data_IF_714068012002
#
_entry.id   IF_714068012002
#
_cell.length_a   1.000
_cell.length_b   1.000
_cell.length_c   1.000
_cell.angle_alpha   90.00
_cell.angle_beta   90.00
_cell.angle_gamma   90.00
#
_symmetry.space_group_name_H-M   'P 1'
#
loop_
_entity.id
_entity.type
_entity.pdbx_description
1 polymer ?
#
# COMPACT_ATOMS: atom_id res chain seq x y z
N UNK A 1 -10.56 -12.24 8.58
CA UNK A 1 -11.53 -10.96 8.05
C UNK A 1 -10.49 -10.21 8.02
N UNK A 2 -9.97 -9.35 8.63
CA UNK A 2 -9.28 -7.92 8.58
C UNK A 2 -7.88 -8.61 8.74
N UNK A 3 -7.12 -9.17 8.94
CA UNK A 3 -5.96 -9.92 8.88
C UNK A 3 -4.96 -10.33 7.19
N UNK A 4 -6.17 -11.09 7.14
CA UNK A 4 -6.31 -11.61 5.83
C UNK A 4 -6.32 -10.15 5.02
N UNK A 5 -6.91 -9.39 4.78
CA UNK A 5 -6.96 -8.37 3.86
C UNK A 5 -6.05 -7.06 4.21
N UNK A 6 -5.56 -7.06 5.20
CA UNK A 6 -3.89 -6.87 5.43
C UNK A 6 -2.85 -7.55 4.89
N UNK A 7 -3.09 -9.07 4.97
CA UNK A 7 -2.13 -10.01 4.30
C UNK A 7 -2.23 -9.27 2.74
N UNK A 8 -2.94 -9.37 1.87
CA UNK A 8 -3.14 -9.23 0.62
C UNK A 8 -2.81 -7.66 0.15
N UNK A 9 -3.03 -7.02 0.95
CA UNK A 9 -2.46 -5.14 1.08
C UNK A 9 -1.13 -5.38 0.80
N UNK A 10 -0.52 -6.10 1.58
CA UNK A 10 0.88 -6.19 1.86
C UNK A 10 1.15 -7.02 1.00
N UNK A 11 1.08 -7.77 0.28
CA UNK A 11 1.65 -8.21 -1.21
C UNK A 11 1.18 -7.66 -2.30
N UNK A 12 0.24 -6.52 -2.50
CA UNK A 12 0.27 -5.50 -3.44
C UNK A 12 1.57 -4.26 -3.15
N UNK A 13 1.46 -4.09 -2.19
CA UNK A 13 2.55 -3.77 -1.70
C UNK A 13 4.26 -3.61 -2.15
N UNK A 14 4.22 -4.71 -1.48
CA UNK A 14 5.65 -5.98 -2.19
C UNK A 14 6.05 -5.98 -3.57
N UNK A 15 4.55 -6.55 -4.27
CA UNK A 15 4.37 -6.42 -5.71
C UNK A 15 4.87 -5.44 -6.87
N UNK A 16 5.15 -4.58 -5.85
CA UNK A 16 5.51 -2.68 -6.57
C UNK A 16 4.20 -1.86 -6.79
N UNK A 17 2.87 -2.63 -6.16
CA UNK A 17 1.73 -1.77 -6.64
C UNK A 17 1.75 -0.29 -5.56
N UNK A 18 0.11 0.03 -5.56
CA UNK A 18 -0.38 1.29 -5.32
C UNK A 18 -1.66 0.49 -4.42
N UNK A 19 -1.83 1.32 -3.10
CA UNK A 19 -3.05 1.16 -2.16
C UNK A 19 -3.38 2.36 -1.60
N UNK A 20 -4.71 1.93 -1.23
CA UNK A 20 -5.70 3.06 -0.96
C UNK A 20 -5.72 2.65 0.52
N UNK A 21 -5.50 3.58 1.67
CA UNK A 21 -6.09 3.09 2.83
C UNK A 21 -6.21 4.46 4.00
N UNK A 22 -7.08 4.47 5.12
CA UNK A 22 -7.40 5.15 5.85
C UNK A 22 -6.41 5.66 6.73
N UNK A 23 -6.15 6.86 7.11
CA UNK A 23 -5.64 7.55 8.37
C UNK A 23 -6.95 8.10 8.76
N UNK A 24 -6.49 8.41 10.28
CA UNK A 24 -7.22 9.32 11.22
C UNK A 24 -7.43 10.45 11.13
N UNK A 25 -6.74 11.49 9.81
CA UNK A 25 -6.85 12.57 9.03
C UNK A 25 -7.26 12.28 7.97
N UNK A 26 -6.89 11.65 7.27
CA UNK A 26 -7.20 11.61 5.40
C UNK A 26 -7.16 10.28 4.99
N UNK A 27 -7.29 10.16 3.63
CA UNK A 27 -7.29 8.89 2.76
C UNK A 27 -5.53 8.87 2.37
N UNK A 28 -4.57 7.93 2.93
CA UNK A 28 -3.58 7.62 1.98
C UNK A 28 -3.40 7.13 0.57
N UNK A 29 -2.58 7.14 -0.06
CA UNK A 29 -1.97 6.66 -1.20
C UNK A 29 -1.14 6.15 -0.90
N UNK A 30 -0.64 4.60 -1.21
CA UNK A 30 1.04 4.48 -0.34
C UNK A 30 1.70 3.25 -1.38
N UNK A 31 2.71 3.18 -1.61
CA UNK A 31 3.82 1.75 -1.92
C UNK A 31 4.40 1.70 -1.49
N UNK A 32 5.67 0.67 -2.01
CA UNK A 32 7.06 0.98 -1.04
C UNK A 32 7.75 1.75 -1.50
N UNK A 33 8.20 2.37 -0.24
CA UNK A 33 9.16 3.76 -0.08
C UNK A 33 10.43 3.46 -0.80
N UNK A 34 10.98 2.09 -0.43
CA UNK A 34 12.35 1.68 -1.01
C UNK A 34 12.05 1.09 -2.65
N UNK A 35 11.08 1.66 -3.11
CA UNK A 35 11.01 0.79 -4.57
C UNK A 35 10.69 2.04 -5.55
N UNK A 36 11.95 2.81 -6.24
CA UNK A 36 11.99 3.90 -6.87
C UNK A 36 10.64 3.87 -8.16
N UNK A 37 10.85 2.89 -8.13
CA UNK A 37 9.59 2.58 -9.73
C UNK A 37 8.37 2.94 -9.28
N UNK A 38 8.20 2.35 -8.13
CA UNK A 38 6.73 2.49 -7.34
C UNK A 38 6.11 3.77 -7.13
N UNK A 39 7.09 4.53 -6.32
CA UNK A 39 7.03 5.97 -6.12
C UNK A 39 7.00 6.97 -7.08
N UNK A 40 7.37 6.78 -8.48
CA UNK A 40 7.25 7.53 -9.86
C UNK A 40 5.99 6.92 -10.33
N UNK A 41 4.79 6.09 -9.72
CA UNK A 41 3.58 6.29 -10.74
C UNK A 41 2.66 6.71 -10.09
#
# INVERSE_FOLDING_TARGET
>A
MLKEEVTKALKVVQDGGIILYPTDTIWGIGCDASNTEAVQK
#
